data_IF_163342389606
#
_entry.id   IF_163342389606
#
_cell.length_a   1.000
_cell.length_b   1.000
_cell.length_c   1.000
_cell.angle_alpha   90.00
_cell.angle_beta   90.00
_cell.angle_gamma   90.00
#
_symmetry.space_group_name_H-M   'P 1'
#
loop_
_entity.id
_entity.type
_entity.pdbx_description
1 polymer ?
#
# COMPACT_ATOMS: atom_id res chain seq x y z
N UNK A 1 -18.02 0.46 -12.31
CA UNK A 1 -16.77 0.47 -11.96
C UNK A 1 -15.87 0.34 -12.35
N UNK A 2 -15.68 1.22 -14.02
CA UNK A 2 -14.41 1.59 -14.60
C UNK A 2 -14.12 2.75 -13.64
N UNK A 3 -14.15 3.79 -13.68
CA UNK A 3 -14.01 4.95 -12.71
C UNK A 3 -13.12 4.75 -11.46
N UNK A 4 -13.98 3.42 -10.53
CA UNK A 4 -13.46 3.55 -9.39
C UNK A 4 -12.14 2.67 -9.33
N UNK A 5 -11.98 1.81 -10.53
CA UNK A 5 -10.21 0.86 -11.04
C UNK A 5 -9.57 1.72 -11.60
N UNK A 6 -10.24 3.29 -12.34
CA UNK A 6 -9.16 4.32 -12.91
C UNK A 6 -8.32 4.59 -11.50
N UNK A 7 -9.64 5.48 -10.49
CA UNK A 7 -8.45 6.02 -9.10
C UNK A 7 -7.66 5.28 -8.60
N UNK A 8 -8.08 3.89 -8.71
CA UNK A 8 -7.38 2.89 -7.55
C UNK A 8 -5.71 2.99 -8.21
N UNK A 9 -5.97 2.94 -9.95
CA UNK A 9 -4.66 2.28 -10.89
C UNK A 9 -4.22 3.56 -10.41
N UNK A 10 -4.69 5.24 -10.83
CA UNK A 10 -3.99 6.66 -10.67
C UNK A 10 -3.18 6.34 -9.19
N UNK A 11 -3.83 5.80 -7.70
CA UNK A 11 -2.96 5.88 -6.55
C UNK A 11 -2.01 5.06 -6.78
N UNK A 12 -1.96 3.97 -7.01
CA UNK A 12 -1.06 3.09 -7.48
C UNK A 12 -0.36 3.78 -8.19
N UNK A 13 -0.12 4.33 -9.06
CA UNK A 13 1.07 5.06 -9.91
C UNK A 13 1.28 6.24 -9.37
N UNK A 14 0.90 6.86 -8.52
CA UNK A 14 1.31 7.93 -7.61
C UNK A 14 2.23 7.06 -6.16
N UNK A 15 2.19 6.11 -6.02
CA UNK A 15 2.68 5.79 -4.84
C UNK A 15 3.93 4.75 -5.43
N UNK A 16 3.96 4.33 -6.43
CA UNK A 16 5.25 3.93 -7.68
C UNK A 16 5.69 4.92 -8.14
N UNK A 17 5.43 6.45 -8.50
CA UNK A 17 6.16 7.33 -8.85
C UNK A 17 6.96 8.46 -8.01
N UNK A 18 6.53 8.12 -6.82
CA UNK A 18 6.70 9.19 -5.19
C UNK A 18 7.70 8.13 -4.64
N UNK A 19 7.76 7.21 -4.98
CA UNK A 19 9.18 6.14 -4.18
C UNK A 19 10.05 5.15 -4.97
N UNK A 20 9.59 5.01 -6.13
CA UNK A 20 10.38 3.93 -7.17
C UNK A 20 10.55 2.44 -6.75
N UNK A 21 9.22 1.96 -5.93
CA UNK A 21 9.01 1.27 -5.29
C UNK A 21 8.83 0.31 -6.39
N UNK A 22 9.59 -1.16 -6.71
CA UNK A 22 8.84 -2.60 -7.37
C UNK A 22 7.33 -2.64 -6.98
N UNK A 23 6.76 -3.24 -8.55
CA UNK A 23 5.32 -3.17 -8.18
C UNK A 23 5.03 -4.24 -7.24
N UNK A 24 6.09 -5.50 -7.13
CA UNK A 24 5.62 -6.46 -5.69
C UNK A 24 5.49 -5.91 -4.35
N UNK A 25 6.84 -4.62 -4.45
CA UNK A 25 6.63 -4.27 -3.24
C UNK A 25 5.08 -3.18 -3.06
N UNK A 26 5.00 -2.61 -3.69
CA UNK A 26 4.14 -1.86 -4.15
C UNK A 26 2.54 -2.27 -3.75
N UNK A 27 2.19 -3.61 -3.88
CA UNK A 27 1.43 -4.24 -3.47
C UNK A 27 1.48 -5.05 -1.97
N UNK A 28 2.60 -5.19 -1.82
CA UNK A 28 2.29 -5.04 -0.09
C UNK A 28 2.31 -4.10 0.70
N UNK A 29 1.49 -2.97 0.20
CA UNK A 29 1.06 -1.40 0.43
C UNK A 29 -0.15 -1.84 1.24
N UNK A 30 -0.42 -1.43 2.47
CA UNK A 30 -1.11 -1.18 3.79
C UNK A 30 -1.87 0.11 4.13
N UNK A 31 -2.87 0.45 4.76
CA UNK A 31 -3.27 1.87 4.94
C UNK A 31 -2.51 1.96 5.50
N UNK A 32 -2.02 1.84 6.71
CA UNK A 32 -1.06 2.35 7.84
C UNK A 32 0.46 2.45 7.19
N UNK A 33 0.74 1.90 6.28
CA UNK A 33 2.16 2.20 5.39
C UNK A 33 3.10 3.25 5.15
N UNK A 34 1.79 4.82 5.50
CA UNK A 34 2.69 5.90 5.46
C UNK A 34 3.40 6.38 6.57
N UNK A 35 4.37 6.38 6.72
CA UNK A 35 4.89 6.96 8.04
C UNK A 35 6.02 8.55 8.05
N UNK A 36 5.72 8.84 8.85
CA UNK A 36 6.58 10.76 8.90
C UNK A 36 7.56 10.15 9.82
N UNK A 37 8.67 10.58 9.30
CA UNK A 37 9.89 10.60 10.44
C UNK A 37 10.97 11.96 10.32
N UNK A 38 11.28 11.91 11.44
CA UNK A 38 12.37 13.05 12.07
C UNK A 38 13.68 12.55 11.80
N UNK A 39 14.44 13.11 10.88
CA UNK A 39 15.92 12.44 10.94
C UNK A 39 16.92 13.68 10.65
N UNK A 40 17.97 14.05 11.94
CA UNK A 40 18.82 15.15 11.85
C UNK A 40 18.13 16.65 11.83
N UNK A 41 16.55 16.31 12.65
CA UNK A 41 16.03 17.72 12.58
C UNK A 41 15.27 17.80 11.47
N UNK A 42 15.57 17.13 10.36
CA UNK A 42 14.22 17.76 8.99
C UNK A 42 13.35 16.10 9.36
N UNK A 43 12.20 16.98 8.48
CA UNK A 43 10.85 15.95 8.66
C UNK A 43 10.63 15.16 7.17
N UNK A 44 11.18 13.93 7.44
CA UNK A 44 11.00 13.35 6.04
C UNK A 44 9.29 12.40 5.99
N UNK A 45 8.85 12.04 5.27
CA UNK A 45 8.55 11.50 4.92
C UNK A 45 8.59 9.87 3.78
N UNK A 46 7.75 9.00 4.19
CA UNK A 46 8.18 7.84 4.07
C UNK A 46 7.13 6.42 4.12
N UNK A 47 7.21 5.89 2.71
CA UNK A 47 5.97 4.32 2.61
C UNK A 47 6.87 3.51 3.37
N UNK A 48 6.23 2.42 4.07
CA UNK A 48 6.85 1.29 4.46
C UNK A 48 6.21 0.22 3.55
N UNK A 49 7.00 -0.84 3.17
CA UNK A 49 6.19 -2.31 2.62
C UNK A 49 7.22 -3.47 2.58
N UNK A 50 6.66 -4.25 2.24
CA UNK A 50 7.28 -5.89 2.62
C UNK A 50 8.47 -5.93 1.03
N UNK A 51 9.78 -6.30 1.45
CA UNK A 51 10.41 -6.67 -0.27
C UNK A 51 10.76 -8.15 0.27
N UNK A 52 10.27 -8.65 -0.90
CA UNK A 52 11.09 -9.65 -0.63
C UNK A 52 12.31 -10.04 -1.66
N UNK A 53 13.56 -10.56 -1.05
CA UNK A 53 14.64 -11.03 -1.96
C UNK A 53 14.82 -12.24 -2.23
N UNK A 54 15.09 -12.99 -4.09
CA UNK A 54 14.95 -13.97 -3.75
C UNK A 54 16.20 -15.13 -3.29
N UNK A 55 17.10 -14.50 -2.30
CA UNK A 55 17.90 -15.15 -1.36
C UNK A 55 17.16 -15.27 -0.09
N UNK A 56 16.26 -14.47 0.49
CA UNK A 56 15.78 -14.64 2.16
C UNK A 56 14.76 -15.02 2.06
N UNK A 57 13.79 -15.88 1.64
CA UNK A 57 12.31 -16.87 1.59
C UNK A 57 11.43 -16.02 2.48
N UNK A 58 11.79 -14.65 2.88
CA UNK A 58 11.02 -14.17 3.83
C UNK A 58 11.18 -12.73 3.50
N UNK A 59 9.60 -11.35 3.35
CA UNK A 59 9.48 -10.07 3.12
C UNK A 59 10.46 -9.85 4.41
N UNK A 60 11.28 -8.49 3.89
CA UNK A 60 11.89 -7.83 5.05
C UNK A 60 11.30 -6.72 4.66
N UNK A 61 10.92 -5.59 5.85
CA UNK A 61 10.38 -4.25 5.77
C UNK A 61 11.66 -3.63 5.97
N UNK A 62 10.96 -2.84 4.65
CA UNK A 62 11.58 -2.10 4.01
C UNK A 62 11.29 -0.68 3.87
N UNK A 63 11.41 0.97 3.48
CA UNK A 63 11.32 2.06 3.51
C UNK A 63 11.96 2.87 2.51
N UNK A 64 10.56 3.81 1.25
CA UNK A 64 11.18 4.43 0.79
C UNK A 64 10.80 5.64 0.51
N UNK A 65 11.66 6.99 0.97
CA UNK A 65 11.32 8.10 0.50
C UNK A 65 10.24 8.50 -0.04
N UNK A 66 9.30 9.38 0.12
CA UNK A 66 8.19 10.17 -0.65
C UNK A 66 8.19 11.13 -0.25
N UNK A 67 6.81 12.30 -0.76
CA UNK A 67 5.91 13.12 -0.73
C UNK A 67 4.50 12.99 0.36
N UNK A 68 4.53 14.19 0.99
CA UNK A 68 3.04 14.24 1.54
C UNK A 68 1.78 13.85 0.84
N UNK A 69 2.24 13.95 -0.52
CA UNK A 69 0.78 13.68 -1.46
C UNK A 69 0.74 12.05 -1.50
N UNK A 70 1.62 11.29 -1.67
CA UNK A 70 1.39 9.88 -1.80
C UNK A 70 0.33 9.37 -0.52
N UNK A 71 0.52 10.17 1.08
CA UNK A 71 -0.57 9.99 1.77
C UNK A 71 -1.98 10.32 1.56
N UNK A 72 -2.50 11.07 0.60
CA UNK A 72 -3.76 11.48 0.15
C UNK A 72 -4.04 10.01 -1.13
N UNK A 73 -3.39 9.56 -1.48
CA UNK A 73 -2.98 8.37 -2.71
C UNK A 73 -3.48 6.94 -1.86
N UNK A 74 -3.07 6.93 -0.88
CA UNK A 74 -3.08 5.45 0.59
C UNK A 74 -4.48 6.40 1.01
N UNK A 75 -4.94 7.09 1.44
CA UNK A 75 -5.85 7.33 2.39
C UNK A 75 -7.32 7.16 1.07
N UNK A 76 -7.13 7.46 -0.08
CA UNK A 76 -7.88 7.32 -1.38
C UNK A 76 -8.56 6.44 -1.30
N UNK A 77 -6.97 5.25 -1.83
CA UNK A 77 -7.02 3.80 -2.23
C UNK A 77 -7.80 2.77 -0.80
N UNK A 78 -7.44 3.30 0.51
CA UNK A 78 -8.14 2.51 1.34
C UNK A 78 -9.83 2.82 1.40
N UNK A 79 -10.29 4.40 1.39
CA UNK A 79 -11.80 4.69 1.22
C UNK A 79 -12.39 3.85 0.38
N UNK A 80 -11.92 3.78 -1.24
CA UNK A 80 -11.93 3.18 -2.30
C UNK A 80 -12.45 1.55 -2.00
N UNK A 81 -11.06 0.74 -1.01
CA UNK A 81 -11.25 -0.63 -0.85
C UNK A 81 -12.02 -0.88 0.47
N UNK A 82 -12.49 0.30 1.00
CA UNK A 82 -12.84 0.16 2.56
C UNK A 82 -14.05 -1.01 2.85
N UNK A 83 -15.18 -1.29 1.81
CA UNK A 83 -15.92 -1.97 2.14
C UNK A 83 -15.96 -3.65 1.46
N UNK A 84 -15.03 -3.89 0.51
CA UNK A 84 -14.53 -4.74 -0.04
C UNK A 84 -13.65 -5.56 1.47
N UNK A 85 -12.67 -4.77 2.08
CA UNK A 85 -12.11 -5.21 3.25
C UNK A 85 -13.22 -5.35 4.36
N UNK A 86 -14.14 -4.73 4.50
CA UNK A 86 -15.20 -5.24 5.61
C UNK A 86 -16.03 -6.65 5.09
N UNK A 87 -16.02 -6.74 3.90
CA UNK A 87 -16.43 -7.98 3.41
C UNK A 87 -15.59 -9.24 3.39
N UNK A 88 -14.73 -9.00 3.09
CA UNK A 88 -13.19 -9.90 3.36
C UNK A 88 -12.97 -10.36 4.82
N UNK A 89 -12.98 -9.47 5.75
CA UNK A 89 -13.10 -9.74 7.39
C UNK A 89 -14.69 -10.78 7.75
N UNK A 90 -15.24 -10.63 7.10
CA UNK A 90 -16.72 -11.57 7.53
C UNK A 90 -16.65 -12.72 6.60
N UNK A 91 -15.98 -12.71 5.83
CA UNK A 91 -15.65 -14.52 5.24
C UNK A 91 -14.75 -15.31 6.13
N UNK A 92 -15.10 -16.58 6.10
CA UNK A 92 -15.22 -17.32 6.80
C UNK A 92 -13.96 -18.09 6.46
N UNK A 93 -12.90 -17.68 5.38
CA UNK A 93 -11.97 -18.27 4.88
C UNK A 93 -10.68 -17.37 5.36
N UNK A 94 -9.45 -17.86 6.02
CA UNK A 94 -8.71 -17.69 6.14
C UNK A 94 -7.74 -16.62 5.20
N UNK A 95 -7.80 -16.80 4.00
CA UNK A 95 -7.13 -15.72 2.90
C UNK A 95 -7.71 -14.52 3.13
N UNK A 96 -9.41 -14.72 2.94
CA UNK A 96 -10.07 -13.68 2.92
C UNK A 96 -9.55 -12.62 4.18
N UNK A 97 -9.48 -12.94 5.32
CA UNK A 97 -8.99 -11.69 6.52
C UNK A 97 -7.38 -11.37 6.03
N UNK A 98 -6.32 -12.25 5.30
CA UNK A 98 -5.06 -11.62 5.03
C UNK A 98 -5.60 -10.52 4.13
N UNK A 99 -6.35 -10.90 2.85
CA UNK A 99 -6.41 -10.46 1.78
C UNK A 99 -6.83 -9.01 2.42
N UNK A 100 -7.86 -8.71 3.45
CA UNK A 100 -8.52 -7.78 4.09
C UNK A 100 -7.59 -6.87 4.49
N UNK A 101 -6.23 -6.68 4.74
CA UNK A 101 -5.44 -5.98 5.11
C UNK A 101 -4.77 -5.36 3.71
N UNK A 102 -4.70 -5.27 2.71
CA UNK A 102 -4.55 -5.30 1.42
C UNK A 102 -5.24 -3.62 0.77
N UNK A 103 -4.35 -3.01 0.16
CA UNK A 103 -4.90 -1.82 -0.38
C UNK A 103 -5.49 -1.88 -1.85
N UNK A 104 -5.05 -2.87 -2.25
CA UNK A 104 -5.34 -3.66 -4.10
C UNK A 104 -5.86 -4.33 -4.48
N UNK A 105 -7.39 -4.56 -3.51
CA UNK A 105 -8.20 -5.50 -4.13
C UNK A 105 -8.73 -5.13 -5.24
N UNK A 106 -8.40 -5.09 -6.26
CA UNK A 106 -9.02 -5.65 -7.67
C UNK A 106 -7.93 -5.41 -9.01
N UNK A 107 -6.64 -5.49 -8.59
CA UNK A 107 -5.70 -4.95 -9.51
C UNK A 107 -4.93 -6.47 -10.00
N UNK A 108 -5.34 -7.47 -9.56
CA UNK A 108 -4.87 -8.88 -9.56
C UNK A 108 -5.57 -9.50 -11.05
#
# INVERSE_FOLDING_TARGET
>A
QGTIIEVQTVCFIVCGALTGMRRSELFCLHSNSFKEKEVYGKKYYVLQSEQHKFAQGRGIMAEWVTTKFTQKAIELAEAISRYMRIQLLEDDDPMSVHNSSCLWLGQG
#
